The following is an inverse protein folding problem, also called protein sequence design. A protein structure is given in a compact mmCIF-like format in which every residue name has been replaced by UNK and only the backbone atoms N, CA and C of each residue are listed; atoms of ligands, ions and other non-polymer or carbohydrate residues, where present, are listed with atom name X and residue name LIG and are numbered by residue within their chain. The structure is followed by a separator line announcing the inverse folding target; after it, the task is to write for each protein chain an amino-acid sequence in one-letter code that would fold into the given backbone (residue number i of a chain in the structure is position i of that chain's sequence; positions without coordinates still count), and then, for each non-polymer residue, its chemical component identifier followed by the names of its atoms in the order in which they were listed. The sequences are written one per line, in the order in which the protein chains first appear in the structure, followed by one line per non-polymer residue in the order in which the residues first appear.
data_IF_253492371579
#
_entry.id   IF_253492371579
#
_cell.length_a   1.000
_cell.length_b   1.000
_cell.length_c   1.000
_cell.angle_alpha   90.00
_cell.angle_beta   90.00
_cell.angle_gamma   90.00
#
_symmetry.space_group_name_H-M   'P 1'
#
loop_
_entity.id
_entity.type
_entity.pdbx_description
1 polymer ?
#
# COMPACT_ATOMS: atom_id res chain seq x y z
N UNK A 1 -2.56 9.35 -25.17
CA UNK A 1 -0.77 8.97 -23.59
C UNK A 1 -0.84 9.71 -22.54
N UNK A 2 -2.14 10.62 -22.24
CA UNK A 2 -2.75 11.27 -20.94
C UNK A 2 -2.58 9.97 -19.49
N UNK A 3 -3.58 8.47 -20.08
CA UNK A 3 -3.99 7.53 -19.29
C UNK A 3 -2.10 6.89 -19.01
N UNK A 4 -1.70 6.41 -19.50
CA UNK A 4 0.04 6.21 -19.78
C UNK A 4 0.67 6.69 -18.43
N UNK A 5 0.49 8.10 -18.53
CA UNK A 5 1.42 9.16 -17.85
C UNK A 5 0.57 9.55 -16.21
N UNK A 6 -0.54 9.02 -16.22
CA UNK A 6 -1.67 9.47 -15.08
C UNK A 6 -0.84 7.85 -14.31
N UNK A 7 -0.53 6.30 -15.08
CA UNK A 7 -0.22 5.22 -14.42
C UNK A 7 1.01 5.35 -13.70
N UNK A 8 2.10 6.16 -14.77
CA UNK A 8 3.48 6.50 -14.40
C UNK A 8 3.33 6.66 -12.86
N UNK A 9 2.51 8.20 -12.80
CA UNK A 9 2.67 9.44 -11.98
C UNK A 9 2.17 8.23 -10.39
N UNK A 10 0.92 7.47 -10.52
CA UNK A 10 0.60 6.51 -9.86
C UNK A 10 1.63 5.80 -9.57
N UNK A 11 2.34 5.29 -9.65
CA UNK A 11 3.31 4.32 -9.22
C UNK A 11 4.19 5.14 -8.71
N UNK A 12 4.95 6.52 -9.47
CA UNK A 12 5.50 7.42 -8.89
C UNK A 12 5.16 8.39 -7.12
N UNK A 13 3.86 8.31 -7.37
CA UNK A 13 3.48 8.29 -5.62
C UNK A 13 3.34 7.41 -4.84
N UNK A 14 3.01 6.14 -5.46
CA UNK A 14 3.13 4.82 -4.46
C UNK A 14 4.43 4.97 -3.91
N UNK A 15 5.55 4.83 -5.15
CA UNK A 15 6.97 4.38 -4.22
C UNK A 15 7.44 5.18 -3.24
N UNK A 16 6.71 6.52 -3.01
CA UNK A 16 7.05 7.37 -1.52
C UNK A 16 6.59 7.01 -0.71
N UNK A 17 5.56 6.38 -1.04
CA UNK A 17 4.85 5.48 0.54
C UNK A 17 5.79 4.62 1.57
N UNK A 18 6.14 4.99 2.53
CA UNK A 18 6.72 4.69 3.67
C UNK A 18 6.01 4.70 4.54
N UNK A 19 6.56 3.72 5.18
CA UNK A 19 5.93 2.80 6.36
C UNK A 19 6.95 2.65 7.93
N UNK A 20 6.64 3.12 8.72
CA UNK A 20 7.06 3.69 9.82
C UNK A 20 7.62 2.54 10.75
N UNK A 21 9.05 2.46 11.26
CA UNK A 21 9.25 1.64 12.70
C UNK A 21 8.65 1.65 13.86
N UNK A 22 7.08 1.40 13.86
CA UNK A 22 6.49 1.60 15.18
C UNK A 22 7.16 0.59 15.97
N UNK A 23 7.93 1.27 17.40
CA UNK A 23 9.05 0.26 18.17
C UNK A 23 8.18 -0.60 19.54
N UNK A 24 6.81 -0.47 18.75
CA UNK A 24 5.77 -0.88 19.79
C UNK A 24 4.71 -1.47 18.91
N UNK A 25 4.94 -3.49 19.04
CA UNK A 25 4.19 -3.59 17.99
C UNK A 25 2.79 -4.29 18.46
N UNK A 26 2.35 -2.87 19.69
CA UNK A 26 0.93 -2.92 20.51
C UNK A 26 0.08 -1.73 19.80
N UNK A 27 0.57 -1.22 19.07
CA UNK A 27 0.15 0.27 18.39
C UNK A 27 -0.43 0.16 16.95
N UNK A 28 -1.46 0.50 16.68
CA UNK A 28 -1.80 0.47 15.29
C UNK A 28 -1.23 1.00 14.69
N UNK A 29 -0.83 0.50 13.55
CA UNK A 29 0.52 0.58 12.51
C UNK A 29 -0.08 2.02 11.83
N UNK A 30 0.48 3.77 11.50
CA UNK A 30 -0.07 4.65 11.12
C UNK A 30 1.22 5.22 10.25
N UNK A 31 0.91 5.27 9.30
CA UNK A 31 1.31 5.52 8.14
C UNK A 31 1.46 7.37 8.70
N UNK A 32 2.84 8.09 8.38
CA UNK A 32 3.17 9.29 9.08
C UNK A 32 2.35 10.07 7.99
N UNK A 33 2.30 11.44 7.79
CA UNK A 33 1.12 12.37 7.61
C UNK A 33 1.55 12.31 5.53
N UNK A 34 2.81 12.27 5.63
CA UNK A 34 3.27 12.83 3.87
C UNK A 34 3.07 11.32 2.91
N UNK A 35 3.38 10.16 4.31
CA UNK A 35 3.10 8.97 3.28
C UNK A 35 1.08 8.72 2.91
N UNK A 36 0.74 9.49 4.04
CA UNK A 36 -0.62 9.27 3.74
C UNK A 36 -1.17 10.36 2.07
N UNK A 37 -0.65 11.46 2.19
CA UNK A 37 -0.90 12.46 1.06
C UNK A 37 -0.13 11.41 -0.02
N UNK A 38 0.89 10.79 0.06
CA UNK A 38 1.35 10.13 -1.23
C UNK A 38 0.42 9.04 -1.25
N UNK A 39 0.16 7.82 -0.93
CA UNK A 39 -1.05 7.17 -0.71
C UNK A 39 -2.24 7.68 -1.62
N UNK A 40 -3.03 8.59 -1.05
CA UNK A 40 -3.71 9.53 -1.23
C UNK A 40 -3.91 9.68 -2.93
N UNK A 41 -2.89 9.98 -3.09
CA UNK A 41 -2.62 10.71 -4.56
C UNK A 41 -2.14 9.49 -5.43
N UNK A 42 -1.47 8.55 -5.29
CA UNK A 42 -1.50 7.43 -5.98
C UNK A 42 -3.07 6.72 -6.37
N UNK A 43 -3.76 6.47 -4.81
CA UNK A 43 -4.75 5.92 -5.18
C UNK A 43 -5.87 6.68 -5.99
N UNK A 44 -5.93 7.83 -6.31
CA UNK A 44 -6.33 9.02 -7.26
C UNK A 44 -6.03 8.56 -8.29
N UNK A 45 -4.77 8.73 -8.78
CA UNK A 45 -3.94 8.47 -10.53
C UNK A 45 -4.36 6.99 -10.74
N UNK A 46 -4.29 5.92 -9.91
CA UNK A 46 -4.77 5.11 -10.34
C UNK A 46 -6.19 4.30 -10.00
N UNK A 47 -7.26 5.55 -9.74
CA UNK A 47 -8.87 5.18 -9.71
C UNK A 47 -8.81 4.38 -9.33
N UNK A 48 -8.13 3.84 -7.90
CA UNK A 48 -9.04 3.04 -6.91
C UNK A 48 -8.79 4.08 -5.64
N UNK A 49 -9.90 3.24 -4.60
CA UNK A 49 -9.82 3.95 -3.04
C UNK A 49 -8.64 3.65 -2.38
N UNK A 50 -8.35 4.58 -1.75
CA UNK A 50 -6.98 4.97 -1.00
C UNK A 50 -7.42 3.80 0.21
N UNK A 51 -8.03 3.20 1.01
CA UNK A 51 -8.24 2.29 2.26
C UNK A 51 -7.76 1.00 1.39
N UNK A 52 -8.45 0.49 0.26
CA UNK A 52 -8.53 -0.94 -0.12
C UNK A 52 -6.80 -0.97 -0.63
N UNK A 53 -6.35 0.29 -1.28
CA UNK A 53 -4.96 0.51 -1.76
C UNK A 53 -3.92 0.24 -0.16
N UNK A 54 -4.37 1.18 0.90
CA UNK A 54 -3.47 0.58 1.93
C UNK A 54 -3.80 -0.48 2.59
N UNK A 55 -4.44 -1.34 2.58
CA UNK A 55 -5.46 -2.90 2.92
C UNK A 55 -4.41 -3.38 1.97
N UNK A 56 -3.98 -3.54 0.66
CA UNK A 56 -3.45 -4.13 -0.15
C UNK A 56 -1.62 -4.26 0.23
N UNK A 57 -1.74 -3.13 0.78
CA UNK A 57 -0.06 -3.16 1.27
C UNK A 57 0.33 -3.22 2.56
N UNK A 58 -1.03 -3.17 3.46
CA UNK A 58 -0.45 -3.16 4.83
C UNK A 58 -1.13 -4.26 5.52
N UNK A 59 -2.19 -5.41 4.82
CA UNK A 59 -2.98 -6.12 5.71
C UNK A 59 -3.04 -7.43 4.88
N UNK A 60 -2.44 -8.37 5.10
CA UNK A 60 -2.98 -9.94 4.51
C UNK A 60 -3.70 -10.70 4.90
N UNK A 61 -4.56 -11.15 4.20
CA UNK A 61 -5.40 -12.27 4.83
C UNK A 61 -4.96 -13.75 4.74
N UNK A 62 -4.97 -14.41 6.40
CA UNK A 62 -5.03 -15.93 6.40
C UNK A 62 -5.90 -16.60 6.34
N UNK A 63 -6.37 -17.46 5.19
CA UNK A 63 -7.43 -18.45 4.59
C UNK A 63 -7.16 -19.92 5.38
N UNK A 64 -8.42 -20.11 6.27
CA UNK A 64 -7.64 -21.42 7.19
C UNK A 64 -9.17 -21.92 6.56
N UNK A 65 -9.24 -23.02 5.72
CA UNK A 65 -10.64 -23.99 5.48
C UNK A 65 -11.58 -22.54 4.79
N UNK A 66 -12.53 -22.58 5.73
CA UNK A 66 -13.86 -21.43 5.11
C UNK A 66 -13.55 -20.37 6.24
N UNK A 67 -12.55 -19.91 6.95
CA UNK A 67 -12.36 -19.01 7.85
C UNK A 67 -11.23 -18.03 7.16
N UNK A 68 -11.37 -16.60 7.27
CA UNK A 68 -10.39 -15.42 6.98
C UNK A 68 -10.11 -15.22 8.06
N UNK A 69 -8.83 -14.42 8.31
CA UNK A 69 -8.33 -13.99 9.25
C UNK A 69 -7.17 -12.70 8.58
N UNK A 70 -7.67 -11.19 9.06
CA UNK A 70 -6.92 -9.98 8.74
C UNK A 70 -5.64 -10.07 9.54
N UNK A 71 -4.28 -10.40 9.12
CA UNK A 71 -3.31 -9.90 9.53
C UNK A 71 -1.89 -8.67 9.55
N UNK A 72 -2.19 -8.09 10.11
CA UNK A 72 -0.90 -6.96 9.67
C UNK A 72 0.15 -6.84 9.37
N UNK A 73 0.68 -7.07 8.23
CA UNK A 73 1.62 -6.41 8.02
C UNK A 73 3.20 -6.39 8.75
N UNK A 74 4.15 -7.13 8.17
CA UNK A 74 5.42 -6.22 9.12
C UNK A 74 5.65 -5.19 8.13
N UNK A 75 6.64 -4.14 8.73
CA UNK A 75 7.42 -3.14 7.78
C UNK A 75 7.85 -3.06 6.89
N UNK A 76 9.07 -4.88 6.67
CA UNK A 76 9.43 -5.18 5.63
C UNK A 76 8.62 -6.00 4.47
N UNK A 77 7.45 -6.40 4.67
CA UNK A 77 6.52 -7.26 4.14
C UNK A 77 5.85 -5.93 3.80
N UNK A 78 5.70 -5.03 4.33
CA UNK A 78 4.43 -3.70 3.61
C UNK A 78 5.01 -2.78 2.34
N UNK A 79 7.01 -2.63 2.54
CA UNK A 79 7.90 -2.16 1.67
C UNK A 79 7.83 -3.23 0.25
N UNK A 80 7.93 -4.84 0.39
CA UNK A 80 8.00 -5.76 -0.01
C UNK A 80 6.55 -5.47 -1.27
N UNK A 81 5.59 -5.87 -0.82
CA UNK A 81 4.26 -5.53 -1.39
C UNK A 81 4.22 -3.99 -1.85
N UNK A 82 4.44 -3.33 -1.87
CA UNK A 82 3.99 -2.15 -2.31
C UNK A 82 4.95 -1.78 -3.68
N UNK A 83 6.35 -2.18 -3.60
CA UNK A 83 7.36 -2.46 -4.80
C UNK A 83 6.85 -3.68 -5.88
N UNK A 84 6.49 -4.99 -5.19
CA UNK A 84 5.65 -5.74 -6.12
C UNK A 84 4.56 -5.51 -6.59
N UNK A 85 3.61 -4.26 -6.30
CA UNK A 85 2.45 -3.87 -6.46
C UNK A 85 2.64 -2.61 -7.63
N UNK A 86 3.94 -2.19 -7.58
CA UNK A 86 4.32 -1.09 -9.02
C UNK A 86 4.84 -1.92 -10.06
N UNK A 87 5.46 -2.87 -9.54
CA UNK A 87 5.68 -3.99 -11.10
C UNK A 87 4.91 -4.17 -11.45
N UNK A 88 3.76 -4.76 -10.77
CA UNK A 88 2.62 -5.42 -11.60
C UNK A 88 1.80 -4.53 -12.08
N UNK A 89 1.75 -3.06 -11.85
CA UNK A 89 0.95 -2.41 -12.41
C UNK A 89 1.58 -1.75 -13.90
N UNK A 90 3.07 -1.93 -13.47
CA UNK A 90 4.05 -1.18 -14.67
C UNK A 90 4.08 -2.55 -15.99
N UNK A 91 4.13 -3.70 -15.77
CA UNK A 91 4.26 -5.01 -16.20
C UNK A 91 2.75 -5.19 -17.41
#
# INVERSE_FOLDING_TARGET
QRQIFMILAGILQLGNVTFSTSTNESQPYELDEQSKDFLQRAAELLCVPADELQACVTVRTLKAGKQSVLKPCSWAECSVRRDCLAKVIYA
#
